data_IF_674097075975
#
_entry.id   IF_674097075975
#
_cell.length_a   1.000
_cell.length_b   1.000
_cell.length_c   1.000
_cell.angle_alpha   90.00
_cell.angle_beta   90.00
_cell.angle_gamma   90.00
#
_symmetry.space_group_name_H-M   'P 1'
#
loop_
_entity.id
_entity.type
_entity.pdbx_description
1 polymer ?
#
# COMPACT_ATOMS: atom_id res chain seq x y z
N UNK A 1 37.62 -0.13 23.22
CA UNK A 1 37.81 -0.48 24.28
C UNK A 1 38.75 -0.12 25.14
N UNK A 2 39.69 0.77 24.99
CA UNK A 2 40.71 1.73 25.96
C UNK A 2 40.19 2.57 26.56
N UNK A 3 38.85 3.17 26.40
CA UNK A 3 38.39 4.18 27.27
C UNK A 3 37.21 3.37 28.44
N UNK A 4 36.83 2.45 28.52
CA UNK A 4 36.31 1.35 29.08
C UNK A 4 36.98 0.69 29.97
N UNK A 5 37.08 0.85 31.56
CA UNK A 5 37.61 0.04 32.44
C UNK A 5 36.84 -0.89 33.38
N UNK A 6 35.97 -1.07 33.14
CA UNK A 6 34.68 -2.05 33.40
C UNK A 6 34.66 -3.70 32.63
N UNK A 7 35.41 -3.36 31.31
CA UNK A 7 35.81 -4.44 30.37
C UNK A 7 36.62 -4.38 29.77
N UNK A 8 37.46 -5.48 29.11
CA UNK A 8 38.53 -5.95 28.31
C UNK A 8 38.42 -7.03 27.97
N UNK A 9 37.59 -6.72 26.41
CA UNK A 9 37.35 -7.94 25.46
C UNK A 9 38.65 -8.38 24.57
N UNK A 10 38.97 -9.60 24.58
CA UNK A 10 39.98 -9.84 23.82
C UNK A 10 39.46 -9.42 22.37
N UNK A 11 40.92 -9.95 21.40
CA UNK A 11 40.33 -9.35 20.21
C UNK A 11 39.84 -10.45 19.69
N UNK A 12 39.90 -11.81 19.90
CA UNK A 12 38.88 -12.98 19.62
C UNK A 12 37.41 -12.29 19.51
N UNK A 13 36.93 -11.77 20.59
CA UNK A 13 35.89 -11.73 20.75
C UNK A 13 35.38 -10.15 19.99
N UNK A 14 36.06 -8.94 19.38
CA UNK A 14 35.55 -8.56 18.60
C UNK A 14 35.49 -8.72 17.31
N UNK A 15 36.54 -9.72 16.64
CA UNK A 15 36.48 -10.17 15.68
C UNK A 15 35.29 -11.18 15.19
N UNK A 16 34.88 -12.13 16.22
CA UNK A 16 33.40 -12.59 16.56
C UNK A 16 32.37 -11.88 16.47
N UNK A 17 32.42 -10.81 17.00
CA UNK A 17 30.95 -9.96 17.01
C UNK A 17 31.05 -9.00 15.27
N UNK A 18 32.06 -8.47 15.16
CA UNK A 18 32.08 -8.26 13.53
C UNK A 18 31.91 -8.93 12.43
N UNK A 19 31.92 -10.29 12.62
CA UNK A 19 31.70 -11.26 11.92
C UNK A 19 29.95 -11.49 11.65
N UNK A 20 29.77 -11.59 12.92
CA UNK A 20 28.15 -11.20 13.41
C UNK A 20 27.91 -10.38 12.78
N UNK A 21 28.10 -9.16 12.80
CA UNK A 21 27.24 -7.92 12.47
C UNK A 21 27.74 -8.08 10.87
N UNK A 22 28.93 -8.58 10.08
CA UNK A 22 28.86 -8.27 8.87
C UNK A 22 27.60 -9.61 8.51
N UNK A 23 27.74 -10.59 9.12
CA UNK A 23 26.21 -11.77 8.35
C UNK A 23 25.08 -10.96 8.77
N UNK A 24 24.94 -10.17 10.08
CA UNK A 24 23.56 -9.92 10.07
C UNK A 24 22.91 -8.59 9.14
N UNK A 25 23.75 -7.56 8.64
CA UNK A 25 23.73 -6.32 7.62
C UNK A 25 23.40 -7.51 6.21
N UNK A 26 23.99 -8.62 5.80
CA UNK A 26 23.56 -9.03 4.56
C UNK A 26 22.27 -9.57 4.46
N UNK A 27 21.52 -9.90 5.96
CA UNK A 27 20.02 -10.45 5.76
C UNK A 27 19.41 -9.12 5.85
N UNK A 28 19.35 -7.68 5.95
CA UNK A 28 18.54 -7.19 6.02
C UNK A 28 18.03 -7.10 4.84
N UNK A 29 18.18 -6.87 4.27
CA UNK A 29 16.97 -6.34 2.75
C UNK A 29 16.06 -7.44 2.75
N UNK A 30 16.08 -8.61 3.02
CA UNK A 30 15.49 -10.12 3.18
C UNK A 30 14.28 -10.00 4.51
N UNK A 31 14.69 -8.73 5.09
CA UNK A 31 13.81 -8.60 6.44
C UNK A 31 12.91 -7.81 5.99
N UNK A 32 13.25 -6.64 4.90
CA UNK A 32 12.08 -5.77 4.60
C UNK A 32 12.71 -4.34 4.57
N UNK A 33 13.91 -4.33 4.95
CA UNK A 33 14.67 -2.80 4.78
C UNK A 33 15.25 -2.39 3.66
N UNK A 34 14.27 -1.34 2.75
CA UNK A 34 14.52 -0.98 1.44
C UNK A 34 15.97 -0.42 0.74
N UNK A 35 16.68 0.49 1.86
CA UNK A 35 17.76 0.68 1.55
C UNK A 35 18.91 0.41 3.38
N UNK A 36 20.24 0.04 3.17
CA UNK A 36 20.90 -0.13 4.30
C UNK A 36 21.84 1.02 3.83
N UNK A 37 22.27 1.91 4.82
CA UNK A 37 23.47 3.06 4.67
C UNK A 37 24.45 2.43 5.88
N UNK A 38 25.55 2.16 5.63
CA UNK A 38 27.01 1.79 6.50
C UNK A 38 27.44 3.43 6.21
N UNK A 39 27.72 3.49 7.40
CA UNK A 39 28.68 4.62 8.18
C UNK A 39 29.88 4.10 8.51
N UNK A 40 30.76 4.56 7.67
CA UNK A 40 32.42 4.17 7.91
C UNK A 40 33.22 5.05 8.69
N UNK A 41 33.10 6.10 8.66
CA UNK A 41 34.02 7.46 9.98
C UNK A 41 33.07 8.27 10.60
N UNK A 42 33.81 8.37 11.97
CA UNK A 42 33.38 9.58 12.54
C UNK A 42 32.48 10.47 12.07
N UNK A 43 33.15 11.12 10.98
CA UNK A 43 32.94 12.07 10.00
C UNK A 43 31.36 11.93 10.06
N UNK A 44 31.20 10.86 9.07
CA UNK A 44 29.84 10.43 8.39
C UNK A 44 28.59 10.01 9.38
N UNK A 45 29.20 9.68 10.83
CA UNK A 45 28.15 10.03 11.72
C UNK A 45 27.80 11.14 12.19
N UNK A 46 29.03 11.97 12.46
CA UNK A 46 28.56 13.57 12.68
C UNK A 46 27.67 14.62 11.76
N UNK A 47 28.01 13.98 10.32
CA UNK A 47 27.15 14.68 9.16
C UNK A 47 25.72 14.07 9.41
N UNK A 48 25.16 13.08 9.71
CA UNK A 48 24.49 12.02 9.96
C UNK A 48 23.22 12.94 10.62
N UNK A 49 21.94 13.01 9.34
CA UNK A 49 20.74 13.56 10.14
C UNK A 49 19.63 12.39 9.98
N UNK A 50 18.86 12.16 10.86
CA UNK A 50 18.12 11.43 10.85
C UNK A 50 16.34 11.92 11.05
N UNK A 51 15.60 12.22 9.86
CA UNK A 51 14.56 12.51 9.93
C UNK A 51 13.46 11.59 10.38
N UNK A 52 12.34 11.55 11.07
CA UNK A 52 11.46 11.35 10.94
C UNK A 52 9.99 11.42 10.25
N UNK A 53 9.55 10.62 9.15
CA UNK A 53 8.85 11.19 8.41
C UNK A 53 7.42 10.34 9.05
N UNK A 54 6.18 10.02 8.93
CA UNK A 54 5.25 9.52 8.89
C UNK A 54 5.19 8.06 7.77
N UNK A 55 4.72 7.12 8.30
CA UNK A 55 4.31 5.91 6.60
C UNK A 55 3.38 6.48 6.30
N UNK A 56 3.31 5.68 4.72
CA UNK A 56 2.26 6.90 3.91
C UNK A 56 0.95 6.07 4.43
N UNK A 57 0.73 4.76 5.34
CA UNK A 57 -0.36 4.42 5.91
C UNK A 57 -0.53 5.32 6.94
N UNK A 58 0.10 6.08 7.62
CA UNK A 58 -0.65 6.95 8.51
C UNK A 58 -1.19 8.22 8.24
N UNK A 59 -2.22 7.90 8.44
CA UNK A 59 -3.53 8.79 8.31
C UNK A 59 -4.32 9.56 9.28
N UNK A 60 -3.81 9.42 10.25
CA UNK A 60 -4.43 10.07 11.68
C UNK A 60 -4.21 11.66 11.84
N UNK A 61 -4.34 12.77 10.79
CA UNK A 61 -3.88 14.01 10.49
C UNK A 61 -4.93 14.28 9.91
N UNK A 62 -5.81 13.24 8.68
CA UNK A 62 -6.73 13.31 8.02
C UNK A 62 -8.03 13.73 8.72
N UNK A 63 -9.02 14.22 8.57
CA UNK A 63 -10.19 14.77 9.09
C UNK A 63 -11.01 14.53 7.94
N UNK A 64 -12.82 14.22 8.50
CA UNK A 64 -13.80 14.23 7.14
C UNK A 64 -14.31 15.55 6.68
N UNK A 65 -15.55 15.41 5.99
CA UNK A 65 -16.22 14.27 5.97
C UNK A 65 -15.80 13.28 5.25
N UNK A 66 -15.87 11.97 5.51
CA UNK A 66 -15.74 10.91 4.30
C UNK A 66 -17.35 10.05 4.42
N UNK A 67 -17.35 9.42 3.20
CA UNK A 67 -18.20 8.40 2.93
C UNK A 67 -17.30 6.77 2.92
N UNK A 68 -17.99 5.81 3.88
CA UNK A 68 -17.53 4.82 4.36
C UNK A 68 -18.23 3.57 3.31
N UNK A 69 -17.38 2.79 1.96
CA UNK A 69 -17.96 2.10 1.27
C UNK A 69 -17.19 1.26 0.85
N UNK A 70 -18.04 -0.38 1.12
CA UNK A 70 -17.77 -1.46 1.26
C UNK A 70 -17.83 -2.32 0.05
N UNK A 71 -17.71 -4.18 0.30
CA UNK A 71 -18.12 -5.03 -0.63
C UNK A 71 -18.70 -4.36 -1.75
N UNK A 72 -17.76 -3.99 -2.64
CA UNK A 72 -18.03 -3.22 -4.05
C UNK A 72 -18.73 -4.90 -4.97
N UNK A 73 -17.20 -5.37 -5.21
CA UNK A 73 -17.66 -7.06 -5.53
C UNK A 73 -17.92 -6.56 -7.09
N UNK A 74 -17.16 -5.62 -7.74
CA UNK A 74 -17.18 -5.42 -9.16
C UNK A 74 -18.65 -4.84 -9.91
N UNK A 75 -19.15 -4.40 -9.13
CA UNK A 75 -20.63 -3.52 -9.26
C UNK A 75 -20.12 -2.31 -9.56
N UNK A 76 -19.90 -2.22 -10.92
CA UNK A 76 -19.71 -0.48 -11.26
C UNK A 76 -20.73 0.03 -11.19
N UNK A 77 -22.28 -0.36 -11.89
CA UNK A 77 -23.16 0.31 -12.60
C UNK A 77 -23.86 1.24 -10.76
N UNK A 78 -23.71 0.05 -9.96
CA UNK A 78 -24.52 0.12 -8.19
C UNK A 78 -23.50 1.61 -7.79
N UNK A 79 -22.30 0.89 -7.96
CA UNK A 79 -21.41 1.98 -7.23
C UNK A 79 -21.40 3.16 -7.61
N UNK A 80 -21.48 3.59 -9.13
CA UNK A 80 -21.79 5.19 -9.82
C UNK A 80 -23.21 5.83 -9.42
N UNK A 81 -24.18 4.85 -9.34
CA UNK A 81 -25.62 4.84 -9.00
C UNK A 81 -25.45 6.30 -7.49
N UNK A 82 -24.86 5.06 -6.17
CA UNK A 82 -24.27 5.35 -5.35
C UNK A 82 -23.87 6.59 -4.95
N UNK A 83 -22.38 6.74 -5.80
CA UNK A 83 -21.68 8.33 -5.36
C UNK A 83 -22.50 9.43 -5.99
N UNK A 84 -23.91 9.33 -7.20
CA UNK A 84 -24.04 10.50 -7.64
C UNK A 84 -25.46 10.01 -6.49
N UNK A 85 -25.82 9.74 -6.11
CA UNK A 85 -26.51 9.66 -4.68
C UNK A 85 -26.34 11.01 -3.25
N UNK A 86 -25.24 10.16 -2.91
CA UNK A 86 -24.15 10.94 -2.40
C UNK A 86 -24.00 12.15 -2.62
N UNK A 87 -23.94 12.47 -3.95
CA UNK A 87 -23.52 14.22 -4.36
C UNK A 87 -22.46 13.80 -5.63
N UNK A 88 -21.38 12.46 -5.61
CA UNK A 88 -20.20 12.56 -6.37
C UNK A 88 -20.95 12.78 -8.08
N UNK A 89 -20.10 14.00 -8.35
CA UNK A 89 -19.92 14.10 -9.66
C UNK A 89 -18.58 13.36 -10.69
N UNK A 90 -19.22 12.59 -11.29
CA UNK A 90 -18.39 11.09 -12.25
C UNK A 90 -17.47 11.80 -13.27
N UNK A 91 -16.07 11.81 -13.20
CA UNK A 91 -15.51 11.90 -14.25
C UNK A 91 -14.84 10.73 -14.86
N UNK A 92 -15.42 10.90 -16.64
CA UNK A 92 -15.00 10.15 -17.69
C UNK A 92 -13.72 10.75 -18.03
N UNK A 93 -13.24 9.50 -19.12
CA UNK A 93 -12.21 9.69 -20.26
C UNK A 93 -13.15 9.73 -21.06
N UNK A 94 -12.00 9.89 -22.38
CA UNK A 94 -12.55 10.66 -23.69
C UNK A 94 -13.08 9.33 -24.50
N UNK A 95 -13.31 8.12 -23.39
CA UNK A 95 -14.44 7.11 -24.30
C UNK A 95 -15.55 6.86 -23.44
N UNK A 96 -15.39 7.48 -22.26
CA UNK A 96 -16.66 7.52 -21.47
C UNK A 96 -16.67 7.05 -19.92
N UNK A 97 -15.53 5.87 -20.27
CA UNK A 97 -15.12 5.64 -18.40
C UNK A 97 -15.11 5.99 -17.78
N UNK A 98 -15.68 5.53 -16.51
CA UNK A 98 -15.66 6.85 -15.28
C UNK A 98 -13.97 6.22 -14.89
N UNK A 99 -13.37 6.94 -14.24
CA UNK A 99 -11.93 7.37 -13.83
C UNK A 99 -11.83 8.08 -12.42
N UNK A 100 -12.87 8.74 -12.71
CA UNK A 100 -12.79 9.55 -10.68
C UNK A 100 -14.00 9.69 -10.40
N UNK A 101 -14.18 10.09 -9.35
CA UNK A 101 -15.71 10.85 -8.87
C UNK A 101 -15.12 12.52 -7.72
N UNK A 102 -15.78 12.89 -7.98
CA UNK A 102 -15.62 14.15 -6.93
C UNK A 102 -16.78 14.65 -6.29
N UNK A 103 -16.65 15.27 -5.14
CA UNK A 103 -17.78 15.96 -4.17
C UNK A 103 -17.52 17.39 -4.24
N UNK A 104 -18.57 18.35 -4.60
CA UNK A 104 -18.20 19.61 -4.56
C UNK A 104 -18.38 20.43 -3.49
N UNK A 105 -18.52 19.82 -2.42
CA UNK A 105 -18.39 19.84 -1.08
C UNK A 105 -16.89 19.21 -0.34
N UNK A 106 -15.86 18.87 -1.30
CA UNK A 106 -14.72 18.46 -0.38
C UNK A 106 -14.88 17.19 0.34
N UNK A 107 -15.74 16.55 0.32
CA UNK A 107 -15.66 14.63 0.76
C UNK A 107 -15.16 13.78 0.29
N UNK A 108 -14.67 13.05 0.92
CA UNK A 108 -13.81 11.90 -0.04
C UNK A 108 -14.59 10.33 1.16
N UNK A 109 -14.09 9.58 -0.33
CA UNK A 109 -14.61 8.15 -0.05
C UNK A 109 -13.50 7.20 0.74
N UNK A 110 -14.34 6.39 1.60
CA UNK A 110 -12.87 5.70 2.08
C UNK A 110 -13.73 3.89 1.29
N UNK A 111 -12.66 3.78 0.35
CA UNK A 111 -13.30 2.10 0.10
C UNK A 111 -12.41 1.43 1.67
N UNK A 112 -13.38 0.37 1.79
CA UNK A 112 -12.98 -0.64 2.81
C UNK A 112 -12.97 -2.20 2.56
N UNK A 113 -12.40 -2.30 1.14
CA UNK A 113 -11.63 -3.22 0.54
C UNK A 113 -12.86 -4.10 -0.37
N UNK A 114 -12.73 -5.25 -0.72
CA UNK A 114 -13.58 -6.59 -1.52
C UNK A 114 -14.28 -5.43 -2.52
N UNK A 115 -13.37 -4.81 -3.36
CA UNK A 115 -13.91 -3.94 -4.67
C UNK A 115 -14.11 -4.63 -5.67
N UNK A 116 -13.52 -5.91 -5.83
CA UNK A 116 -13.15 -6.83 -6.53
C UNK A 116 -14.14 -8.37 -6.84
N UNK A 117 -14.16 -9.28 -7.94
CA UNK A 117 -15.08 -10.89 -7.43
C UNK A 117 -16.22 -10.45 -7.48
N UNK A 118 -16.99 -11.75 -7.93
CA UNK A 118 -18.25 -12.22 -8.04
C UNK A 118 -18.99 -10.83 -9.18
N UNK A 119 -18.85 -9.92 -9.14
CA UNK A 119 -19.68 -9.00 -10.01
C UNK A 119 -19.16 -9.03 -11.60
N UNK A 120 -20.32 -7.86 -12.56
CA UNK A 120 -19.50 -8.06 -13.99
C UNK A 120 -18.29 -7.12 -14.25
N UNK A 121 -17.68 -5.71 -13.63
CA UNK A 121 -16.76 -5.43 -14.03
C UNK A 121 -15.92 -4.77 -12.82
N UNK A 122 -15.14 -5.71 -12.22
CA UNK A 122 -14.34 -5.42 -11.56
C UNK A 122 -13.29 -4.32 -12.10
N UNK A 123 -12.64 -4.73 -13.59
CA UNK A 123 -11.67 -3.57 -14.12
C UNK A 123 -12.21 -2.27 -13.98
N UNK A 124 -13.20 -2.25 -13.84
CA UNK A 124 -14.20 -0.63 -14.09
C UNK A 124 -14.09 -0.07 -12.78
N UNK A 125 -14.63 -0.87 -11.48
CA UNK A 125 -14.63 -0.33 -10.15
C UNK A 125 -13.03 -0.11 -9.65
N UNK A 126 -11.88 -0.97 -10.44
CA UNK A 126 -10.50 -0.84 -10.14
C UNK A 126 -10.28 0.72 -10.69
N UNK A 127 -10.14 0.50 -11.60
CA UNK A 127 -10.28 2.37 -12.68
C UNK A 127 -10.76 3.45 -11.99
N UNK A 128 -11.76 3.24 -11.48
CA UNK A 128 -12.32 4.39 -10.77
C UNK A 128 -12.07 4.34 -9.14
N UNK A 129 -11.81 3.68 -8.74
CA UNK A 129 -11.09 3.50 -7.36
C UNK A 129 -9.80 3.83 -6.98
N UNK A 130 -8.89 3.36 -8.30
CA UNK A 130 -7.44 3.91 -8.25
C UNK A 130 -7.59 5.57 -8.70
N UNK A 131 -8.78 5.69 -9.56
CA UNK A 131 -8.35 6.90 -10.06
C UNK A 131 -8.50 8.17 -9.14
N UNK A 132 -9.97 7.66 -8.15
CA UNK A 132 -10.28 8.88 -6.78
C UNK A 132 -8.98 8.45 -5.44
N UNK A 133 -8.31 7.64 -5.86
CA UNK A 133 -7.44 7.34 -4.66
C UNK A 133 -6.08 8.49 -5.34
N UNK A 134 -5.93 8.61 -6.90
CA UNK A 134 -4.55 9.45 -7.70
C UNK A 134 -4.94 10.42 -7.00
N UNK A 135 -6.36 10.92 -7.49
CA UNK A 135 -6.59 12.14 -7.02
C UNK A 135 -6.93 12.91 -6.00
N UNK A 136 -6.77 12.43 -5.06
CA UNK A 136 -7.14 12.50 -3.22
C UNK A 136 -8.76 12.58 -3.26
N UNK A 137 -9.47 11.97 -4.06
CA UNK A 137 -11.39 12.37 -3.59
C UNK A 137 -11.08 10.78 -2.89
N UNK A 138 -10.30 9.82 -2.72
CA UNK A 138 -10.48 8.83 -2.13
C UNK A 138 -9.18 8.21 -1.09
N UNK A 139 -9.75 7.55 -0.16
CA UNK A 139 -8.88 6.59 0.39
C UNK A 139 -9.01 5.08 0.11
N UNK A 140 -8.28 4.19 0.59
CA UNK A 140 -8.57 2.87 0.66
C UNK A 140 -7.51 2.04 0.90
N UNK A 141 -8.49 0.47 1.46
CA UNK A 141 -7.98 -0.04 2.69
C UNK A 141 -8.26 -1.50 1.70
N UNK A 142 -7.17 -2.20 1.19
CA UNK A 142 -7.01 -3.35 0.64
C UNK A 142 -8.01 -4.50 1.52
N UNK A 143 -9.00 -5.37 0.79
CA UNK A 143 -9.58 -6.31 1.78
C UNK A 143 -9.13 -8.05 1.02
N UNK A 144 -9.79 -8.83 1.68
CA UNK A 144 -9.25 -10.24 1.22
C UNK A 144 -9.21 -10.31 -0.13
N UNK A 145 -10.37 -10.27 -0.70
CA UNK A 145 -10.30 -10.45 -2.39
C UNK A 145 -9.01 -9.33 -3.06
N UNK A 146 -9.01 -8.00 -2.72
CA UNK A 146 -7.51 -7.68 -3.08
C UNK A 146 -6.28 -8.37 -3.21
N UNK A 147 -5.83 -8.90 -1.85
CA UNK A 147 -5.02 -9.62 -1.35
C UNK A 147 -4.96 -10.98 -2.68
N UNK A 148 -5.76 -11.70 -2.86
CA UNK A 148 -5.55 -12.83 -3.49
C UNK A 148 -5.47 -12.70 -4.82
N UNK A 149 -6.21 -10.96 -5.11
CA UNK A 149 -6.03 -10.92 -6.84
C UNK A 149 -4.70 -10.35 -7.17
N UNK A 150 -3.43 -9.59 -6.27
CA UNK A 150 -2.40 -9.50 -5.78
C UNK A 150 -1.43 -10.34 -5.52
N UNK A 151 -1.82 -11.47 -5.08
CA UNK A 151 -1.01 -12.82 -5.08
C UNK A 151 -1.11 -13.21 -6.43
N UNK A 152 -2.08 -13.54 -6.84
CA UNK A 152 -2.22 -14.24 -8.28
C UNK A 152 -1.43 -13.27 -9.68
N UNK A 153 -1.79 -12.06 -9.61
CA UNK A 153 -1.08 -11.28 -10.66
C UNK A 153 0.34 -11.47 -10.14
N UNK A 154 1.18 -12.06 -9.28
CA UNK A 154 2.13 -11.66 -8.52
C UNK A 154 2.53 -13.03 -9.10
N UNK A 155 1.90 -13.85 -9.93
CA UNK A 155 2.50 -14.97 -9.94
C UNK A 155 2.61 -16.40 -8.06
N UNK A 156 1.81 -15.73 -7.11
CA UNK A 156 1.64 -16.78 -6.25
C UNK A 156 0.63 -17.86 -6.48
N UNK A 157 0.74 -19.20 -5.64
CA UNK A 157 -0.44 -19.96 -5.50
C UNK A 157 -1.14 -19.68 -4.92
N UNK A 158 -2.14 -19.49 -5.81
CA UNK A 158 -3.21 -18.68 -5.01
C UNK A 158 -4.76 -19.82 -4.91
N UNK A 159 -5.54 -20.07 -4.16
CA UNK A 159 -7.07 -21.40 -4.56
C UNK A 159 -7.87 -19.71 -5.21
N UNK A 160 -8.36 -20.08 -7.13
CA UNK A 160 -8.76 -19.68 -7.41
C UNK A 160 -10.73 -19.91 -6.97
N UNK A 161 -11.09 -19.12 -6.26
CA UNK A 161 -12.77 -19.25 -6.02
C UNK A 161 -13.21 -17.77 -5.27
N UNK A 162 -14.47 -18.10 -5.08
CA UNK A 162 -15.01 -16.84 -4.36
C UNK A 162 -14.95 -15.74 -5.06
N UNK A 163 -15.10 -15.68 -6.73
CA UNK A 163 -15.06 -14.80 -7.85
C UNK A 163 -13.94 -14.74 -8.65
N UNK A 164 -12.86 -14.81 -8.07
CA UNK A 164 -11.21 -14.39 -8.65
C UNK A 164 -11.34 -15.02 -10.17
N UNK A 165 -11.65 -15.79 -10.43
CA UNK A 165 -11.95 -16.34 -11.67
C UNK A 165 -12.71 -15.83 -12.73
N UNK A 166 -13.51 -14.83 -12.16
CA UNK A 166 -14.19 -14.28 -13.07
C UNK A 166 -13.34 -12.35 -13.44
N UNK A 167 -12.82 -12.16 -12.18
CA UNK A 167 -11.88 -10.52 -12.06
C UNK A 167 -10.64 -11.15 -12.66
N UNK A 168 -10.08 -12.47 -13.14
CA UNK A 168 -8.89 -12.99 -13.58
C UNK A 168 -9.65 -12.74 -15.48
N UNK A 169 -10.76 -13.24 -15.36
CA UNK A 169 -10.85 -13.50 -17.02
C UNK A 169 -11.35 -12.13 -17.85
N UNK A 170 -11.94 -11.11 -16.83
CA UNK A 170 -12.24 -9.50 -17.16
C UNK A 170 -11.09 -8.67 -17.32
N UNK A 171 -9.98 -9.05 -16.68
CA UNK A 171 -8.80 -8.36 -16.72
C UNK A 171 -7.92 -9.41 -17.87
N UNK A 172 -8.39 -9.85 -18.58
CA UNK A 172 -7.53 -10.36 -19.72
C UNK A 172 -8.14 -10.00 -21.07
N UNK A 173 -9.18 -9.15 -21.04
CA UNK A 173 -9.81 -8.16 -22.37
C UNK A 173 -9.17 -7.44 -23.09
#
# INVERSE_FOLDING_TARGET
NAVRTDRRLGPHVIERQQGQLRKSVRGLQREGFRSVHHLRSEQEIAELSIERVPLLTDRRSESGPFDAIGDVHGCLDELLILLGELGYEVVRDAVGRAIDAVHPQGRRVIFLGDLVDRGPDSPGVLRLAMGMVGEGHALAVPGNHEDKLVKALSGRKVTVSHGLETTLAQLAQ
#
